data_IF_255944393866
#
_entry.id   IF_255944393866
#
_cell.length_a   1.000
_cell.length_b   1.000
_cell.length_c   1.000
_cell.angle_alpha   90.00
_cell.angle_beta   90.00
_cell.angle_gamma   90.00
#
_symmetry.space_group_name_H-M   'P 1'
#
loop_
_entity.id
_entity.type
_entity.pdbx_description
1 polymer ?
#
# COMPACT_ATOMS: atom_id res chain seq x y z
N UNK A 1 9.19 -0.63 -10.09
CA UNK A 1 7.97 0.08 -10.06
C UNK A 1 7.48 0.67 -8.69
N UNK A 2 7.78 2.07 -8.76
CA UNK A 2 7.55 2.61 -7.43
C UNK A 2 5.83 3.46 -7.64
N UNK A 3 5.71 3.52 -8.83
CA UNK A 3 4.02 4.43 -9.09
C UNK A 3 2.80 3.39 -9.48
N UNK A 4 2.27 3.13 -7.66
CA UNK A 4 1.01 2.51 -7.63
C UNK A 4 -0.30 2.70 -8.37
N UNK A 5 -0.42 3.81 -8.76
CA UNK A 5 -1.86 4.21 -9.31
C UNK A 5 -1.94 3.51 -11.19
N UNK A 6 -0.57 4.02 -11.82
CA UNK A 6 -0.48 2.57 -12.47
C UNK A 6 -0.93 1.05 -13.06
N UNK A 7 -0.55 0.50 -11.75
CA UNK A 7 -0.94 -0.70 -11.48
C UNK A 7 -2.18 -0.52 -11.01
N UNK A 8 -3.14 0.33 -9.91
CA UNK A 8 -4.37 0.09 -9.77
C UNK A 8 -5.18 0.17 -10.98
N UNK A 9 -4.83 1.26 -12.16
CA UNK A 9 -5.35 1.77 -13.32
C UNK A 9 -5.37 0.32 -14.29
N UNK A 10 -4.13 -0.06 -14.38
CA UNK A 10 -4.50 -0.66 -15.93
C UNK A 10 -3.15 -2.08 -15.23
N UNK A 11 -3.70 -2.65 -13.93
CA UNK A 11 -3.00 -4.28 -13.35
C UNK A 11 -3.06 -4.99 -14.70
N UNK A 12 -3.86 -5.38 -15.29
CA UNK A 12 -4.07 -6.72 -16.23
C UNK A 12 -3.09 -6.63 -17.44
N UNK A 13 -3.50 -5.38 -17.75
CA UNK A 13 -2.76 -5.00 -19.19
C UNK A 13 -0.85 -4.53 -18.71
N UNK A 14 -0.45 -4.07 -17.73
CA UNK A 14 0.87 -4.28 -17.34
C UNK A 14 1.13 -5.70 -16.72
N UNK A 15 0.49 -6.66 -16.02
CA UNK A 15 0.68 -7.79 -15.60
C UNK A 15 0.82 -8.78 -17.02
N UNK A 16 0.30 -8.15 -18.05
CA UNK A 16 0.12 -9.41 -19.05
C UNK A 16 1.21 -9.45 -19.94
N UNK A 17 1.52 -7.60 -20.12
CA UNK A 17 2.13 -7.24 -21.31
C UNK A 17 3.94 -7.85 -20.48
N UNK A 18 4.05 -7.50 -18.88
CA UNK A 18 5.58 -8.22 -18.38
C UNK A 18 5.86 -9.60 -18.78
N UNK A 19 4.24 -10.37 -18.28
CA UNK A 19 4.47 -11.96 -18.85
C UNK A 19 4.95 -12.47 -19.91
N UNK A 20 4.41 -11.33 -21.05
CA UNK A 20 4.74 -11.60 -22.59
C UNK A 20 6.27 -11.66 -23.04
N UNK A 21 6.68 -10.09 -22.43
CA UNK A 21 8.38 -10.03 -22.51
C UNK A 21 9.06 -10.59 -21.80
N UNK A 22 8.74 -11.51 -20.45
CA UNK A 22 9.52 -12.20 -19.80
C UNK A 22 10.17 -11.17 -18.72
N UNK A 23 9.57 -9.64 -18.87
CA UNK A 23 10.13 -9.03 -17.82
C UNK A 23 9.70 -9.16 -16.19
N UNK A 24 10.22 -8.61 -15.32
CA UNK A 24 10.25 -8.94 -14.13
C UNK A 24 10.32 -7.55 -13.60
N UNK A 25 8.61 -7.56 -12.65
CA UNK A 25 8.36 -6.04 -12.03
C UNK A 25 8.41 -6.32 -10.53
N UNK A 26 9.78 -5.26 -9.98
CA UNK A 26 10.04 -5.60 -8.84
C UNK A 26 9.51 -4.25 -8.15
N UNK A 27 8.63 -4.55 -7.09
CA UNK A 27 8.04 -3.51 -5.96
C UNK A 27 9.19 -2.45 -5.46
N UNK A 28 8.73 -1.20 -5.33
CA UNK A 28 9.54 -0.17 -4.67
C UNK A 28 8.69 0.32 -3.67
N UNK A 29 7.41 -0.13 -3.35
CA UNK A 29 6.71 1.00 -2.50
C UNK A 29 7.40 -0.29 -1.27
N UNK A 30 6.60 0.54 0.00
CA UNK A 30 7.52 -0.23 1.20
C UNK A 30 6.96 -1.33 1.36
N UNK A 31 5.50 -1.71 1.84
CA UNK A 31 4.97 -2.57 2.00
C UNK A 31 5.21 -4.21 1.08
N UNK A 32 5.11 -3.38 -0.30
CA UNK A 32 5.18 -4.31 -1.07
C UNK A 32 6.61 -4.84 -1.43
N UNK A 33 7.51 -4.08 -1.07
CA UNK A 33 9.04 -4.49 -1.20
C UNK A 33 9.56 -5.18 0.03
N UNK A 34 8.88 -4.73 1.16
CA UNK A 34 8.63 -5.70 2.87
C UNK A 34 8.27 -7.25 1.98
N UNK A 35 7.40 -7.20 1.63
CA UNK A 35 6.22 -8.49 1.49
C UNK A 35 7.30 -9.43 0.05
N UNK A 36 8.15 -8.63 -0.65
CA UNK A 36 8.90 -9.42 -2.15
C UNK A 36 9.95 -10.09 -1.12
N UNK A 37 10.66 -9.09 -0.25
CA UNK A 37 11.53 -9.64 0.27
C UNK A 37 11.56 -10.77 1.11
N UNK A 38 9.98 -10.85 1.89
CA UNK A 38 9.83 -12.36 2.95
C UNK A 38 9.37 -13.47 2.16
N UNK A 39 9.32 -13.00 0.82
CA UNK A 39 8.60 -14.36 0.07
C UNK A 39 10.11 -14.95 -0.74
N UNK A 40 11.04 -14.10 -1.42
CA UNK A 40 11.90 -14.83 -1.92
C UNK A 40 12.94 -15.32 -1.22
N UNK A 41 13.00 -16.35 -1.78
CA UNK A 41 13.38 -18.26 -1.47
C UNK A 41 12.45 -18.57 -1.42
N UNK A 42 11.30 -18.90 -0.99
CA UNK A 42 10.58 -19.13 -0.23
C UNK A 42 9.90 -20.25 -1.45
N UNK A 43 9.63 -21.53 -0.64
CA UNK A 43 8.92 -22.39 -1.70
C UNK A 43 7.79 -22.88 -1.59
N UNK A 44 7.43 -22.45 -0.73
CA UNK A 44 5.63 -22.29 -0.41
C UNK A 44 4.98 -21.01 -0.60
N UNK A 45 3.67 -20.99 -1.57
CA UNK A 45 2.74 -20.02 -1.08
C UNK A 45 2.54 -19.76 0.17
N UNK A 46 2.23 -18.13 -0.12
CA UNK A 46 1.79 -17.41 0.79
C UNK A 46 0.15 -17.60 0.99
N UNK A 47 -0.20 -17.42 2.53
CA UNK A 47 -1.77 -17.70 2.38
C UNK A 47 -2.24 -17.08 2.62
N UNK A 48 -1.42 -15.56 3.15
CA UNK A 48 -2.19 -14.47 3.59
C UNK A 48 -1.33 -13.25 3.62
N UNK A 49 -1.43 -11.79 2.98
CA UNK A 49 -0.40 -10.62 3.13
C UNK A 49 -1.18 -9.93 4.08
N UNK A 50 -0.13 -9.45 4.87
CA UNK A 50 -0.18 -8.06 5.83
C UNK A 50 -0.16 -7.23 4.98
N UNK A 51 -0.79 -6.11 4.64
CA UNK A 51 0.05 -4.61 4.49
C UNK A 51 -0.49 -4.03 5.92
N UNK A 52 0.68 -3.49 6.30
CA UNK A 52 0.53 -2.10 7.72
C UNK A 52 0.43 -1.19 7.07
N UNK A 53 -0.21 0.39 7.66
CA UNK A 53 -0.72 1.04 7.91
C UNK A 53 -0.60 2.14 8.74
N UNK A 54 0.47 3.43 8.67
CA UNK A 54 0.79 4.61 9.94
C UNK A 54 -0.58 5.02 10.44
N UNK A 55 -1.94 4.83 9.82
CA UNK A 55 -2.85 4.98 10.10
C UNK A 55 -3.10 6.68 9.55
N UNK A 56 -2.29 7.37 9.45
CA UNK A 56 -2.03 8.52 9.45
C UNK A 56 -2.56 9.58 9.87
N UNK A 57 -2.33 11.30 10.25
CA UNK A 57 -2.29 11.80 11.07
C UNK A 57 -4.16 11.54 12.06
N UNK A 58 -4.98 11.43 10.98
CA UNK A 58 -6.01 11.43 12.35
C UNK A 58 -6.43 9.90 12.27
N UNK A 59 -5.99 8.44 12.48
CA UNK A 59 -6.05 7.77 13.11
C UNK A 59 -6.88 7.62 14.69
N UNK A 60 -6.70 8.52 15.18
CA UNK A 60 -7.21 8.98 16.12
C UNK A 60 -8.60 9.40 16.66
N UNK A 61 -9.33 10.42 15.75
CA UNK A 61 -9.84 11.03 15.36
C UNK A 61 -11.58 10.58 15.57
N UNK A 62 -12.33 11.42 16.42
CA UNK A 62 -13.35 10.59 16.25
C UNK A 62 -14.26 11.19 15.56
N UNK A 63 -15.54 10.40 14.92
CA UNK A 63 -16.30 10.74 13.48
C UNK A 63 -16.24 12.45 13.19
N UNK A 64 -16.76 13.20 14.32
CA UNK A 64 -17.23 14.45 14.53
C UNK A 64 -15.78 15.43 14.56
N UNK A 65 -14.65 14.96 14.73
CA UNK A 65 -13.10 15.30 14.63
C UNK A 65 -13.30 15.67 12.92
N UNK A 66 -13.30 14.25 12.55
CA UNK A 66 -13.36 13.91 11.01
C UNK A 66 -13.66 15.10 10.27
N UNK A 67 -14.95 15.39 10.56
CA UNK A 67 -16.03 16.59 9.77
C UNK A 67 -15.43 18.11 9.57
N UNK A 68 -14.40 17.92 10.51
CA UNK A 68 -13.88 19.36 10.43
C UNK A 68 -12.57 19.64 10.27
N UNK A 69 -11.60 18.60 9.74
CA UNK A 69 -10.45 18.16 9.27
C UNK A 69 -10.15 19.38 8.20
N UNK A 70 -8.90 19.61 8.44
CA UNK A 70 -8.24 20.49 6.99
C UNK A 70 -6.83 19.94 6.00
N UNK A 71 -7.21 20.70 5.09
CA UNK A 71 -6.06 20.16 4.37
C UNK A 71 -4.44 20.68 5.12
N UNK A 72 -4.44 21.30 5.14
CA UNK A 72 -3.40 21.72 6.11
C UNK A 72 -2.96 20.61 7.48
N UNK A 73 -4.18 20.03 8.02
CA UNK A 73 -3.82 19.36 9.25
C UNK A 73 -3.59 18.28 8.50
N UNK A 74 -4.23 17.49 7.54
CA UNK A 74 -4.08 16.41 6.54
C UNK A 74 -2.12 16.50 6.23
N UNK A 75 -1.63 17.16 6.13
CA UNK A 75 -0.36 17.50 4.82
C UNK A 75 0.75 17.13 6.65
N UNK A 76 0.34 16.89 7.65
CA UNK A 76 0.96 16.65 8.84
C UNK A 76 1.42 15.63 8.96
N UNK A 77 1.68 14.59 8.09
CA UNK A 77 1.66 13.42 8.30
C UNK A 77 2.49 13.01 10.00
N UNK A 78 2.14 11.66 10.81
CA UNK A 78 3.32 11.68 11.97
C UNK A 78 4.49 11.15 11.97
N UNK A 79 4.78 10.23 10.50
CA UNK A 79 5.74 9.44 11.01
C UNK A 79 7.05 9.66 9.28
N UNK A 80 6.11 10.26 8.41
CA UNK A 80 6.83 10.88 7.20
C UNK A 80 7.27 11.74 6.32
N UNK A 81 7.68 12.21 6.27
CA UNK A 81 7.72 13.69 5.09
C UNK A 81 7.53 13.14 3.38
N UNK A 82 6.55 13.82 2.78
CA UNK A 82 6.28 12.72 1.07
C UNK A 82 5.28 13.66 1.03
N UNK A 83 4.72 13.33 -0.33
CA UNK A 83 4.37 14.29 -1.46
C UNK A 83 3.05 14.67 -1.02
N UNK A 84 2.54 16.18 -1.19
CA UNK A 84 1.17 16.47 -1.13
C UNK A 84 -0.08 15.46 -1.16
N UNK A 85 -0.37 14.44 -2.54
CA UNK A 85 -1.28 13.57 -3.01
C UNK A 85 -1.04 12.45 -1.94
N UNK A 86 0.32 11.81 -2.07
CA UNK A 86 0.37 10.65 -1.29
C UNK A 86 -0.07 10.93 0.45
N UNK A 87 0.19 11.89 0.97
CA UNK A 87 0.32 12.74 2.17
C UNK A 87 -1.25 12.57 2.34
N UNK A 88 -1.75 13.36 1.44
CA UNK A 88 -3.45 13.12 1.70
C UNK A 88 -3.94 12.00 1.65
N UNK A 89 -3.78 10.91 0.62
CA UNK A 89 -4.38 9.81 0.50
C UNK A 89 -4.26 8.59 2.03
N UNK A 90 -2.52 8.85 2.29
CA UNK A 90 -2.39 8.13 3.97
C UNK A 90 -3.80 9.02 4.88
N UNK A 91 -3.72 10.01 4.91
CA UNK A 91 -4.80 10.68 5.70
C UNK A 91 -6.18 10.35 5.81
N UNK A 92 -6.61 9.97 4.85
CA UNK A 92 -7.61 9.29 3.93
C UNK A 92 -7.70 7.81 4.61
N UNK A 93 -6.77 6.95 4.50
CA UNK A 93 -6.26 5.79 4.69
C UNK A 93 -6.51 5.38 2.75
N UNK A 94 -6.61 6.18 1.49
CA UNK A 94 -6.89 5.41 0.48
C UNK A 94 -5.75 5.11 -0.25
N UNK A 95 -4.46 5.23 0.42
CA UNK A 95 -3.00 4.80 0.43
C UNK A 95 -2.97 3.65 0.13
N UNK A 96 -3.63 3.21 1.59
CA UNK A 96 -3.69 1.51 1.80
C UNK A 96 -4.45 1.05 0.71
N UNK A 97 -5.82 1.59 0.29
CA UNK A 97 -6.94 0.98 -0.45
C UNK A 97 -6.39 0.72 -2.48
N UNK A 98 -5.44 2.05 -2.55
CA UNK A 98 -4.38 1.60 -3.75
C UNK A 98 -3.50 0.41 -3.46
N UNK A 99 -2.96 0.30 -2.33
CA UNK A 99 -1.61 -0.61 -2.18
C UNK A 99 -2.03 -2.02 -1.86
N UNK A 100 -3.68 -2.42 -1.73
CA UNK A 100 -4.49 -3.30 -1.42
C UNK A 100 -4.41 -4.03 -2.98
N UNK A 101 -4.93 -2.72 -3.74
CA UNK A 101 -5.00 -3.45 -5.21
C UNK A 101 -3.29 -3.88 -5.80
N UNK A 102 -2.47 -3.28 -5.40
CA UNK A 102 -1.53 -3.31 -6.39
C UNK A 102 -0.84 -4.26 -5.71
N UNK A 103 -1.28 -4.97 -4.64
CA UNK A 103 -0.78 -6.02 -3.83
C UNK A 103 -1.52 -7.24 -4.77
N UNK A 104 -2.47 -7.48 -4.99
CA UNK A 104 -3.35 -8.27 -5.98
C UNK A 104 -2.50 -8.91 -7.23
N UNK A 105 -2.38 -7.30 -7.26
CA UNK A 105 -1.38 -7.75 -8.76
C UNK A 105 -0.40 -8.10 -8.69
N UNK A 106 0.81 -7.33 -7.77
CA UNK A 106 2.00 -7.86 -7.16
C UNK A 106 2.34 -9.50 -7.37
N UNK A 107 1.64 -9.94 -6.19
CA UNK A 107 1.92 -11.04 -5.52
C UNK A 107 0.77 -11.98 -5.93
N UNK A 108 -0.35 -11.68 -6.57
CA UNK A 108 -1.45 -12.93 -7.39
C UNK A 108 -2.58 -13.24 -6.19
N UNK A 109 -2.68 -12.81 -5.11
CA UNK A 109 -3.35 -12.82 -4.14
C UNK A 109 -4.62 -12.30 -3.99
N UNK A 110 -5.36 -12.93 -3.64
CA UNK A 110 -7.18 -12.74 -3.97
C UNK A 110 -6.75 -11.91 -2.68
N UNK A 111 -8.49 -10.70 -2.87
CA UNK A 111 -8.63 -9.92 -1.87
C UNK A 111 -8.74 -10.51 -0.48
N UNK A 112 -9.37 -11.25 -0.69
CA UNK A 112 -10.13 -12.00 0.49
C UNK A 112 -8.86 -12.11 1.44
N UNK A 113 -7.45 -12.45 0.87
CA UNK A 113 -6.37 -12.83 1.96
C UNK A 113 -5.55 -12.13 1.80
N UNK A 114 -5.96 -10.25 1.68
CA UNK A 114 -4.65 -9.14 1.64
C UNK A 114 -5.62 -8.00 3.15
N UNK A 115 -5.00 -8.28 4.49
CA UNK A 115 -5.30 -7.94 5.48
C UNK A 115 -4.73 -6.67 5.78
N UNK A 116 -5.07 -5.55 6.32
CA UNK A 116 -4.56 -4.56 6.48
C UNK A 116 -4.73 -4.07 7.86
N UNK A 117 -3.30 -3.76 8.67
CA UNK A 117 -3.04 -3.49 9.77
C UNK A 117 -2.81 -2.34 10.28
N UNK A 118 -3.35 -1.75 11.22
CA UNK A 118 -2.84 -0.56 11.66
C UNK A 118 -1.72 -0.68 12.78
N UNK A 119 -0.56 -0.64 12.38
CA UNK A 119 0.77 -0.28 12.84
C UNK A 119 1.25 1.05 13.16
N UNK A 120 0.93 2.39 13.92
CA UNK A 120 1.90 3.33 13.70
C UNK A 120 3.01 3.81 13.81
N UNK A 121 3.66 2.88 14.31
CA UNK A 121 5.29 3.03 14.65
C UNK A 121 5.85 2.80 12.95
N UNK A 122 5.42 2.60 12.09
CA UNK A 122 6.01 2.33 10.96
C UNK A 122 7.24 1.41 10.90
N UNK A 123 7.33 0.25 11.83
CA UNK A 123 8.60 -0.39 11.83
C UNK A 123 8.82 -1.24 10.91
N UNK A 124 7.63 -2.32 11.22
CA UNK A 124 7.51 -3.52 10.18
C UNK A 124 6.80 -3.24 9.27
N UNK A 125 6.97 -3.24 8.18
CA UNK A 125 7.04 -2.82 6.91
C UNK A 125 5.67 -2.98 6.10
N UNK A 126 5.30 -5.25 6.20
CA UNK A 126 4.25 -6.06 6.08
C UNK A 126 4.14 -6.88 6.69
#
# INVERSE_FOLDING_TARGET
MANKESLVTAGEIIINEAKQNSAQILPIDSEHSAIWQCLNGESQKATRLILTASGGPFYRYSPAQLEKVTVEQALRHPSWQMGRKVTIDSATLMNKGLEVIEAHWLFNMPYDNIKVLIHPQSIVHS
#
